data_IF_800836716032
#
_entry.id   IF_800836716032
#
_cell.length_a   1.000
_cell.length_b   1.000
_cell.length_c   1.000
_cell.angle_alpha   90.00
_cell.angle_beta   90.00
_cell.angle_gamma   90.00
#
_symmetry.space_group_name_H-M   'P 1'
#
loop_
_entity.id
_entity.type
_entity.pdbx_description
1 polymer ?
#
# COMPACT_ATOMS: atom_id res chain seq x y z
N UNK A 1 -64.11 36.88 10.46
CA UNK A 1 -63.03 36.32 9.50
C UNK A 1 -61.90 36.45 9.82
N UNK A 2 -61.55 35.80 11.07
CA UNK A 2 -59.92 36.14 11.60
C UNK A 2 -59.04 34.91 10.53
N UNK A 3 -58.50 35.09 9.71
CA UNK A 3 -57.31 34.24 9.10
C UNK A 3 -56.16 34.18 9.85
N UNK A 4 -55.60 33.03 10.32
CA UNK A 4 -54.65 32.65 11.37
C UNK A 4 -53.04 32.32 10.42
N UNK A 5 -52.61 33.34 9.93
CA UNK A 5 -51.21 32.36 9.60
C UNK A 5 -50.33 31.42 10.49
N UNK A 6 -50.38 30.22 9.36
CA UNK A 6 -48.88 29.14 10.38
C UNK A 6 -47.94 29.44 9.43
N UNK A 7 -47.26 29.83 10.59
CA UNK A 7 -45.46 30.38 9.86
C UNK A 7 -44.96 29.02 9.87
N UNK A 8 -44.85 28.22 8.94
CA UNK A 8 -44.13 26.82 8.69
C UNK A 8 -42.37 27.31 8.75
N UNK A 9 -42.18 26.82 10.29
CA UNK A 9 -40.39 27.03 10.41
C UNK A 9 -40.12 26.20 9.45
N UNK A 10 -39.05 25.97 8.77
CA UNK A 10 -38.14 25.29 7.98
C UNK A 10 -36.66 25.11 8.98
N UNK A 11 -36.92 24.19 10.01
CA UNK A 11 -35.63 23.63 10.58
C UNK A 11 -34.76 23.46 9.45
N UNK A 12 -33.55 23.99 9.08
CA UNK A 12 -32.63 23.73 8.47
C UNK A 12 -31.56 22.86 9.60
N UNK A 13 -31.89 21.52 9.03
CA UNK A 13 -30.58 20.49 9.81
C UNK A 13 -29.64 20.90 9.00
N UNK A 14 -28.52 21.90 9.69
CA UNK A 14 -27.73 21.41 9.15
C UNK A 14 -26.38 20.14 9.71
N UNK A 15 -26.44 19.48 8.74
CA UNK A 15 -25.61 18.13 9.14
C UNK A 15 -24.65 18.14 9.36
N UNK A 16 -23.76 18.71 10.48
CA UNK A 16 -22.61 18.52 10.89
C UNK A 16 -21.59 17.49 10.10
N UNK A 17 -21.10 17.13 8.98
CA UNK A 17 -20.53 16.56 8.51
C UNK A 17 -19.28 15.95 8.72
N UNK A 18 -18.70 15.12 10.07
CA UNK A 18 -17.74 15.57 11.20
C UNK A 18 -16.65 15.36 10.14
N UNK A 19 -15.70 16.02 9.68
CA UNK A 19 -14.33 16.30 8.82
C UNK A 19 -13.62 15.24 9.33
N UNK A 20 -14.23 14.11 8.32
CA UNK A 20 -13.39 12.72 8.37
C UNK A 20 -11.60 13.08 7.73
N UNK A 21 -11.03 12.88 8.47
CA UNK A 21 -9.88 13.31 8.10
C UNK A 21 -8.89 11.86 7.40
N UNK A 22 -8.60 11.91 6.04
CA UNK A 22 -8.60 10.72 5.18
C UNK A 22 -7.14 10.10 5.50
N UNK A 23 -6.73 8.94 5.22
CA UNK A 23 -5.80 7.81 5.68
C UNK A 23 -5.74 6.94 4.92
N UNK A 24 -5.26 6.42 4.24
CA UNK A 24 -4.10 5.44 3.70
C UNK A 24 -2.78 5.09 4.01
N UNK A 25 -2.73 3.83 4.35
CA UNK A 25 -1.14 2.95 3.86
C UNK A 25 -0.66 2.13 2.83
N UNK A 26 0.01 1.70 2.68
CA UNK A 26 0.88 0.81 1.85
C UNK A 26 1.47 -0.32 2.92
N UNK A 27 0.37 -1.51 3.70
CA UNK A 27 0.72 -2.34 3.98
C UNK A 27 1.42 -3.54 3.85
N UNK A 28 1.39 -3.76 2.80
CA UNK A 28 2.14 -5.25 1.57
C UNK A 28 2.31 -4.69 0.65
N UNK A 29 3.58 -5.37 0.11
CA UNK A 29 3.86 -5.38 -1.51
C UNK A 29 4.76 -6.57 -1.77
N UNK A 30 4.64 -6.79 -2.75
CA UNK A 30 4.85 -8.00 -3.77
C UNK A 30 5.42 -7.73 -5.09
N UNK A 31 6.93 -8.25 -5.51
CA UNK A 31 7.05 -8.06 -7.16
C UNK A 31 6.62 -9.15 -7.87
N UNK A 32 7.19 -9.40 -9.12
CA UNK A 32 6.57 -10.27 -10.13
C UNK A 32 8.21 -11.32 -10.24
N UNK A 33 8.91 -11.14 -9.98
CA UNK A 33 10.18 -12.11 -9.85
C UNK A 33 9.93 -13.15 -8.87
N UNK A 34 9.60 -12.64 -7.58
CA UNK A 34 9.43 -13.50 -6.29
C UNK A 34 8.26 -13.18 -5.46
N UNK A 35 7.35 -13.81 -6.01
CA UNK A 35 5.75 -13.05 -5.12
C UNK A 35 5.95 -13.65 -3.84
N UNK A 36 6.99 -14.25 -3.47
CA UNK A 36 7.17 -14.88 -1.66
C UNK A 36 7.90 -13.94 -1.17
N UNK A 37 8.38 -13.10 -1.67
CA UNK A 37 9.45 -11.94 -1.08
C UNK A 37 8.48 -10.79 -0.59
N UNK A 38 8.15 -10.30 0.47
CA UNK A 38 6.67 -9.26 0.44
C UNK A 38 7.44 -8.48 1.47
N UNK A 39 7.04 -7.11 1.37
CA UNK A 39 7.72 -6.07 1.63
C UNK A 39 6.56 -4.91 2.37
N UNK A 40 6.34 -3.74 2.57
CA UNK A 40 5.54 -2.58 2.76
C UNK A 40 6.19 -1.63 2.49
N UNK A 41 5.33 -0.59 2.49
CA UNK A 41 5.84 1.15 2.52
C UNK A 41 6.58 0.97 3.96
N UNK A 42 7.52 2.12 3.49
CA UNK A 42 8.55 2.84 4.49
C UNK A 42 7.81 3.60 5.53
N UNK A 43 7.99 2.77 6.81
CA UNK A 43 7.28 3.80 8.00
C UNK A 43 6.18 2.74 8.07
N UNK A 44 5.76 2.17 7.36
CA UNK A 44 4.33 0.91 8.50
C UNK A 44 4.87 0.21 9.55
N UNK A 45 3.96 0.09 10.22
CA UNK A 45 4.38 -0.59 11.57
C UNK A 45 3.17 -1.64 11.79
N UNK A 46 3.68 -2.77 11.84
CA UNK A 46 2.28 -3.85 12.10
C UNK A 46 1.99 -4.03 13.21
N UNK A 47 2.29 -3.31 14.24
CA UNK A 47 1.57 -2.93 15.68
C UNK A 47 0.77 -2.55 15.42
N UNK A 48 0.52 -1.13 14.74
CA UNK A 48 -0.63 -0.38 15.04
C UNK A 48 -2.05 -0.67 14.56
N UNK A 49 -2.90 -0.70 15.14
CA UNK A 49 -3.89 -0.85 14.61
C UNK A 49 -4.64 -0.29 14.12
N UNK A 50 -5.14 -0.61 12.89
CA UNK A 50 -5.84 0.12 11.35
C UNK A 50 -7.30 0.00 11.57
N UNK A 51 -8.29 0.05 12.85
CA UNK A 51 -9.00 -0.24 12.84
C UNK A 51 -10.07 1.18 12.70
N UNK A 52 -9.74 1.84 12.42
CA UNK A 52 -9.79 3.86 12.50
C UNK A 52 -10.54 4.42 13.83
N UNK A 53 -10.43 3.41 14.89
CA UNK A 53 -10.81 4.52 16.15
C UNK A 53 -9.51 4.95 17.02
N UNK A 54 -9.63 6.29 17.13
CA UNK A 54 -8.94 7.38 17.96
C UNK A 54 -8.07 7.87 16.57
N UNK A 55 -7.16 8.57 17.62
CA UNK A 55 -6.32 9.34 16.71
C UNK A 55 -4.71 8.93 16.01
N UNK A 56 -4.32 7.89 17.25
CA UNK A 56 -3.08 7.05 16.76
C UNK A 56 -3.41 6.22 15.67
N UNK A 57 -4.44 5.56 15.61
CA UNK A 57 -4.49 4.32 14.31
C UNK A 57 -4.50 5.39 12.74
N UNK A 58 -5.04 6.34 13.15
CA UNK A 58 -4.97 7.21 11.63
C UNK A 58 -3.65 7.91 10.76
N UNK A 59 -2.94 8.09 11.97
CA UNK A 59 -1.89 8.81 11.74
C UNK A 59 -0.45 8.02 11.75
N UNK A 60 -0.40 7.17 12.69
CA UNK A 60 0.88 6.36 13.03
C UNK A 60 1.91 5.99 11.89
N UNK A 61 1.47 5.50 10.84
CA UNK A 61 2.49 5.00 9.64
C UNK A 61 1.90 5.21 8.59
N UNK A 62 0.62 6.35 8.69
CA UNK A 62 0.55 6.65 7.19
C UNK A 62 1.18 7.86 6.84
N UNK A 63 2.05 7.74 5.56
CA UNK A 63 2.88 8.85 4.92
C UNK A 63 2.09 9.92 4.53
N UNK A 64 2.12 11.12 4.79
CA UNK A 64 1.34 12.26 4.71
C UNK A 64 2.54 13.14 3.33
N UNK A 65 2.32 12.84 2.08
CA UNK A 65 3.09 14.21 1.21
C UNK A 65 3.25 15.74 1.38
N UNK A 66 2.89 15.96 2.56
CA UNK A 66 2.67 17.54 2.76
C UNK A 66 3.34 17.92 4.17
N UNK A 67 3.47 19.20 4.59
CA UNK A 67 4.07 19.63 5.83
C UNK A 67 3.71 20.95 5.87
N UNK A 68 2.68 21.33 7.09
CA UNK A 68 2.69 20.67 8.42
C UNK A 68 1.63 19.33 7.37
N UNK A 69 1.49 18.22 8.34
CA UNK A 69 0.93 16.58 7.93
C UNK A 69 -0.78 17.05 7.80
N UNK A 70 -1.17 17.49 8.89
CA UNK A 70 -2.86 17.91 8.86
C UNK A 70 -2.95 19.23 8.77
N UNK A 71 -3.65 19.48 7.90
CA UNK A 71 -4.31 21.23 7.62
C UNK A 71 -4.84 21.38 9.02
N UNK A 72 -4.39 22.65 9.02
CA UNK A 72 -4.87 23.48 10.29
C UNK A 72 -5.86 23.97 9.85
N UNK A 73 -7.16 23.68 11.40
CA UNK A 73 -8.38 24.62 10.66
C UNK A 73 -8.65 25.61 11.02
N UNK A 74 -8.34 26.80 10.44
CA UNK A 74 -8.98 27.90 11.29
C UNK A 74 -10.16 28.04 12.01
N UNK A 75 -10.06 28.82 13.31
CA UNK A 75 -11.33 28.27 14.18
C UNK A 75 -11.09 29.15 15.55
N UNK A 76 -12.39 29.18 16.43
CA UNK A 76 -12.05 29.99 17.85
C UNK A 76 -11.08 29.79 18.80
N UNK A 77 -10.13 28.76 18.31
CA UNK A 77 -8.76 28.10 19.21
C UNK A 77 -7.68 28.23 18.74
N UNK A 78 -8.02 28.77 17.29
CA UNK A 78 -6.44 28.68 16.53
C UNK A 78 -6.43 30.10 15.52
N UNK A 79 -5.61 30.91 16.17
CA UNK A 79 -5.41 32.54 15.65
C UNK A 79 -4.65 32.59 14.22
N UNK A 80 -3.96 31.18 14.20
CA UNK A 80 -3.47 31.60 13.13
C UNK A 80 -2.70 29.81 12.74
N UNK A 81 -2.85 29.39 10.99
CA UNK A 81 -2.68 28.57 10.39
C UNK A 81 -1.48 28.23 9.51
N UNK A 82 -1.22 27.60 10.00
CA UNK A 82 0.94 27.70 8.90
C UNK A 82 -0.11 26.92 7.62
N UNK A 83 0.71 27.66 6.87
CA UNK A 83 0.66 27.07 5.18
C UNK A 83 0.91 25.84 4.86
N UNK A 84 0.40 24.99 4.62
CA UNK A 84 0.81 23.64 3.95
C UNK A 84 1.75 24.01 2.35
N UNK A 85 2.85 22.91 2.76
CA UNK A 85 3.46 22.62 1.48
C UNK A 85 3.40 21.23 1.37
N UNK A 86 3.39 21.15 -0.25
CA UNK A 86 3.67 19.70 -0.54
C UNK A 86 4.97 19.25 -0.85
N UNK A 87 5.09 17.94 -0.52
CA UNK A 87 6.91 17.66 -0.20
C UNK A 87 6.46 16.39 -1.71
N UNK A 88 7.34 17.27 -2.72
CA UNK A 88 7.73 16.79 -4.04
C UNK A 88 8.42 15.73 -4.11
N UNK A 89 9.20 15.27 -2.83
CA UNK A 89 11.08 14.36 -2.68
C UNK A 89 10.60 14.07 -1.56
N UNK A 90 11.37 12.38 -1.24
CA UNK A 90 10.97 11.72 0.04
C UNK A 90 10.04 11.44 0.17
N UNK A 91 9.97 10.44 1.03
CA UNK A 91 8.63 9.28 1.54
C UNK A 91 7.59 9.98 2.63
N UNK A 92 7.71 11.25 2.81
CA UNK A 92 6.12 11.93 3.29
C UNK A 92 6.88 11.93 4.73
N UNK A 93 5.83 12.05 5.30
CA UNK A 93 6.05 12.37 7.16
C UNK A 93 4.90 11.23 7.58
N UNK A 94 5.31 10.49 8.83
CA UNK A 94 4.16 10.13 9.70
C UNK A 94 4.05 10.33 11.15
N UNK A 95 2.84 10.09 11.70
CA UNK A 95 3.08 10.76 13.19
C UNK A 95 4.12 9.85 14.01
N UNK A 96 4.44 8.54 13.18
CA UNK A 96 5.58 8.29 13.94
C UNK A 96 7.25 8.72 14.32
N UNK A 97 7.57 9.15 12.97
CA UNK A 97 8.71 9.64 13.21
C UNK A 97 8.43 11.59 13.53
N UNK A 98 7.46 12.19 13.46
CA UNK A 98 7.03 13.37 14.20
C UNK A 98 7.41 13.39 15.35
N UNK A 99 6.66 12.45 16.16
CA UNK A 99 7.04 12.14 17.83
C UNK A 99 8.27 11.46 17.98
N UNK A 100 8.91 10.59 17.42
CA UNK A 100 10.31 9.89 18.20
C UNK A 100 11.56 11.19 17.26
N UNK A 101 11.12 11.99 16.75
CA UNK A 101 12.21 13.29 16.21
C UNK A 101 12.22 14.31 17.82
N UNK A 102 10.73 14.48 17.87
CA UNK A 102 10.40 15.83 19.01
C UNK A 102 10.88 14.98 20.65
N UNK A 103 10.28 13.67 20.63
CA UNK A 103 11.20 12.33 21.70
C UNK A 103 12.97 12.74 22.04
N UNK A 104 13.68 12.47 20.75
CA UNK A 104 14.98 12.47 20.85
C UNK A 104 15.23 13.85 21.04
N UNK A 105 14.82 15.21 20.49
CA UNK A 105 15.04 16.37 20.09
C UNK A 105 15.33 17.08 21.63
N UNK A 106 14.44 16.92 22.13
CA UNK A 106 14.06 17.94 23.39
C UNK A 106 13.34 17.00 24.62
N UNK A 107 13.91 15.83 24.93
CA UNK A 107 12.79 15.34 25.97
C UNK A 107 12.58 15.89 28.02
N UNK A 108 13.40 16.63 27.28
CA UNK A 108 13.03 17.75 28.62
C UNK A 108 12.17 18.99 28.59
N UNK A 109 12.19 19.80 27.09
CA UNK A 109 11.28 20.79 27.18
C UNK A 109 9.90 20.68 26.53
N UNK A 110 9.94 19.89 25.66
CA UNK A 110 8.65 19.86 24.98
C UNK A 110 8.17 18.23 25.30
N UNK A 111 8.23 18.27 26.27
CA UNK A 111 7.46 16.85 26.60
C UNK A 111 6.11 17.05 25.42
N UNK A 112 6.28 16.41 24.62
CA UNK A 112 4.57 16.70 23.30
C UNK A 112 3.56 16.12 24.05
N UNK A 113 3.26 15.49 24.76
CA UNK A 113 2.79 14.52 25.55
C UNK A 113 2.32 14.50 26.93
N UNK A 114 2.70 16.01 27.75
CA UNK A 114 1.94 16.81 28.72
C UNK A 114 0.57 15.97 28.43
N UNK A 115 0.09 15.55 29.53
CA UNK A 115 -1.43 15.35 29.54
C UNK A 115 -2.10 16.53 29.85
N UNK A 116 -2.74 17.59 29.16
CA UNK A 116 -3.49 18.55 29.33
C UNK A 116 -5.60 17.46 29.62
N UNK A 117 -5.21 17.38 30.95
CA UNK A 117 -6.70 16.49 31.24
C UNK A 117 -6.70 15.08 30.99
N UNK A 118 -5.47 14.62 31.07
CA UNK A 118 -5.34 13.25 30.78
C UNK A 118 -5.23 12.59 29.52
N UNK A 119 -5.25 13.02 28.26
CA UNK A 119 -5.63 13.16 26.95
C UNK A 119 -3.87 13.18 26.39
N UNK A 120 -3.05 12.49 25.59
CA UNK A 120 -1.91 12.84 24.90
C UNK A 120 -2.59 13.63 23.25
N UNK A 121 -1.97 14.51 23.22
CA UNK A 121 -2.64 15.37 22.03
C UNK A 121 -1.19 15.16 21.18
N UNK A 122 -1.79 14.32 20.74
CA UNK A 122 -0.95 13.74 19.48
C UNK A 122 -0.77 14.30 18.16
N UNK A 123 -2.38 15.30 18.08
CA UNK A 123 -2.57 16.44 16.95
C UNK A 123 -1.17 17.68 16.79
N UNK A 124 -0.82 17.92 17.82
CA UNK A 124 0.22 18.97 18.04
C UNK A 124 1.10 19.61 16.81
N UNK A 125 1.73 18.36 16.63
CA UNK A 125 3.42 18.66 15.72
C UNK A 125 2.62 17.90 14.71
N UNK A 126 1.80 17.02 14.20
CA UNK A 126 0.99 16.70 12.99
C UNK A 126 0.52 18.51 12.32
N UNK A 127 0.04 19.65 12.95
CA UNK A 127 -0.33 20.81 12.36
C UNK A 127 0.90 21.60 12.74
N UNK A 128 1.86 21.60 12.71
CA UNK A 128 2.84 22.58 12.64
C UNK A 128 4.04 22.28 12.05
N UNK A 129 4.50 23.05 11.08
CA UNK A 129 5.43 23.23 9.95
C UNK A 129 6.73 22.20 10.82
N UNK A 130 7.57 21.54 10.06
CA UNK A 130 8.18 20.84 10.35
C UNK A 130 9.62 20.83 9.63
N UNK A 131 10.69 21.86 10.04
CA UNK A 131 11.53 22.57 9.47
C UNK A 131 12.45 21.32 8.82
N UNK A 132 12.60 20.36 9.60
CA UNK A 132 14.31 19.95 9.68
C UNK A 132 14.06 18.53 9.88
N UNK A 133 13.21 17.69 9.27
CA UNK A 133 12.92 16.57 9.84
C UNK A 133 12.36 15.35 10.87
N UNK A 134 10.77 15.21 10.70
CA UNK A 134 11.04 13.72 10.70
C UNK A 134 10.50 13.33 9.84
N UNK A 135 10.73 13.50 8.52
CA UNK A 135 10.58 12.59 7.63
C UNK A 135 11.06 11.40 7.64
N UNK A 136 9.98 9.95 6.91
CA UNK A 136 10.28 8.83 6.89
C UNK A 136 11.81 8.49 6.64
N UNK A 137 12.82 7.99 7.34
CA UNK A 137 14.06 7.90 7.01
C UNK A 137 14.48 7.01 5.82
N UNK A 138 14.40 6.94 4.68
CA UNK A 138 14.70 6.07 3.65
C UNK A 138 15.42 4.77 4.19
N UNK A 139 17.27 5.56 4.08
CA UNK A 139 18.05 4.69 4.69
C UNK A 139 17.75 3.16 5.27
N UNK A 140 17.42 3.90 6.81
CA UNK A 140 17.04 2.36 7.73
C UNK A 140 15.88 2.28 7.70
N UNK A 141 14.98 2.52 6.79
CA UNK A 141 13.49 2.04 6.77
C UNK A 141 14.04 1.22 5.24
N UNK A 142 14.72 0.85 4.47
CA UNK A 142 15.31 0.13 4.24
C UNK A 142 15.66 -0.99 4.18
N UNK A 143 17.04 -0.82 5.08
CA UNK A 143 17.88 -1.87 5.92
C UNK A 143 16.99 -2.69 6.35
N UNK A 144 16.26 -1.96 6.96
CA UNK A 144 14.99 -3.26 7.91
C UNK A 144 14.86 -4.39 7.09
N UNK A 145 14.02 -3.79 5.87
CA UNK A 145 13.39 -4.45 4.88
C UNK A 145 14.51 -5.57 4.45
N UNK A 146 15.80 -4.97 4.04
CA UNK A 146 16.45 -5.65 3.40
C UNK A 146 17.08 -6.81 4.51
N UNK A 147 17.06 -6.70 5.57
CA UNK A 147 17.52 -7.33 7.18
C UNK A 147 16.60 -8.38 7.19
N UNK A 148 15.69 -8.39 7.03
CA UNK A 148 14.50 -9.28 7.26
C UNK A 148 14.22 -9.77 5.96
N UNK A 149 14.70 -10.20 4.93
CA UNK A 149 14.39 -10.64 3.51
C UNK A 149 12.94 -10.30 3.13
N UNK A 150 12.68 -8.81 3.12
CA UNK A 150 11.44 -8.42 3.03
C UNK A 150 11.00 -7.21 1.95
N UNK A 151 12.53 -7.45 0.92
CA UNK A 151 12.03 -6.20 -0.30
C UNK A 151 11.80 -6.82 -1.50
N UNK A 152 10.68 -6.36 -1.60
CA UNK A 152 10.00 -7.14 -2.73
C UNK A 152 10.79 -7.25 -4.06
N UNK A 153 10.94 -8.20 -4.73
CA UNK A 153 12.16 -8.41 -5.91
C UNK A 153 10.72 -8.20 -7.28
N UNK A 154 11.60 -7.43 -8.57
CA UNK A 154 10.86 -7.44 -9.97
C UNK A 154 11.75 -7.46 -10.85
N UNK A 155 11.25 -7.93 -11.75
CA UNK A 155 12.03 -8.00 -13.48
C UNK A 155 12.13 -6.41 -13.99
N UNK A 156 12.58 -6.20 -15.13
CA UNK A 156 12.31 -5.45 -16.15
C UNK A 156 11.36 -5.36 -16.65
N UNK A 157 10.60 -4.25 -17.24
CA UNK A 157 9.15 -4.87 -17.49
C UNK A 157 7.81 -5.35 -16.79
N UNK A 158 8.15 -5.80 -15.81
CA UNK A 158 7.28 -6.52 -14.82
C UNK A 158 6.15 -5.26 -14.04
N UNK A 159 5.85 -6.05 -12.62
CA UNK A 159 5.04 -5.31 -11.89
C UNK A 159 5.27 -5.28 -10.37
N UNK A 160 5.06 -4.44 -9.96
CA UNK A 160 4.46 -4.78 -8.13
C UNK A 160 3.37 -4.37 -7.64
N UNK A 161 2.70 -5.51 -6.81
CA UNK A 161 1.43 -5.42 -6.78
C UNK A 161 1.23 -4.66 -5.04
N UNK A 162 0.51 -3.57 -4.98
CA UNK A 162 0.27 -3.54 -3.29
C UNK A 162 -0.62 -3.48 -2.46
N UNK A 163 -0.90 -4.05 -1.11
CA UNK A 163 -2.18 -3.47 -1.06
C UNK A 163 -2.19 -2.70 0.03
N UNK A 164 -3.15 -2.07 -0.11
CA UNK A 164 -3.58 -0.60 0.61
C UNK A 164 -5.24 -0.83 1.48
N UNK A 165 -4.59 -0.22 2.78
CA UNK A 165 -5.86 -0.17 3.50
C UNK A 165 -6.21 1.36 3.53
N UNK A 166 -7.57 1.26 2.93
CA UNK A 166 -8.06 2.34 3.19
C UNK A 166 -8.59 2.71 4.56
N UNK A 167 -8.14 3.32 5.35
CA UNK A 167 -8.47 3.63 6.82
C UNK A 167 -10.14 4.26 6.76
N UNK A 168 -10.02 5.22 5.68
CA UNK A 168 -11.40 5.94 5.97
C UNK A 168 -11.88 6.76 4.65
N UNK A 169 -12.66 7.14 4.04
CA UNK A 169 -13.29 7.66 2.92
C UNK A 169 -12.28 8.45 2.45
N UNK A 170 -11.76 9.34 2.32
CA UNK A 170 -10.42 10.02 1.83
C UNK A 170 -9.24 9.33 1.43
N UNK A 171 -9.50 8.05 1.89
CA UNK A 171 -7.89 7.30 1.88
C UNK A 171 -8.13 6.25 0.36
N UNK A 172 -9.21 6.68 -0.61
CA UNK A 172 -9.19 6.06 -1.68
C UNK A 172 -7.86 6.15 -2.71
N UNK A 173 -8.44 5.69 -4.08
CA UNK A 173 -8.16 5.76 -5.21
C UNK A 173 -8.38 7.54 -6.11
N UNK A 174 -7.92 7.94 -6.75
CA UNK A 174 -6.70 7.40 -7.85
C UNK A 174 -5.34 7.78 -7.18
N UNK A 175 -4.78 6.57 -7.72
CA UNK A 175 -3.48 6.45 -7.11
C UNK A 175 -2.36 6.76 -8.17
N UNK A 176 -1.46 7.72 -7.96
CA UNK A 176 -0.21 7.56 -9.04
C UNK A 176 1.24 7.12 -8.34
N UNK A 177 1.84 6.28 -8.79
CA UNK A 177 2.95 6.23 -8.98
C UNK A 177 4.20 6.64 -9.41
N UNK A 178 5.18 6.94 -8.99
CA UNK A 178 6.05 7.48 -9.55
C UNK A 178 7.83 6.61 -9.08
N UNK A 179 8.37 6.61 -10.12
CA UNK A 179 9.98 5.73 -9.50
C UNK A 179 10.81 6.70 -9.60
N UNK A 180 12.18 6.16 -8.27
CA UNK A 180 13.43 7.02 -8.59
C UNK A 180 14.52 5.42 -8.63
N UNK A 181 14.70 5.59 -9.66
CA UNK A 181 15.96 4.80 -10.19
C UNK A 181 17.33 4.62 -8.93
N UNK A 182 17.35 5.86 -8.32
CA UNK A 182 18.76 5.53 -7.40
C UNK A 182 18.33 5.11 -6.14
N UNK A 183 16.71 5.36 -5.93
CA UNK A 183 16.57 4.01 -4.14
C UNK A 183 16.34 5.40 -3.22
N UNK A 184 16.62 6.59 -3.49
CA UNK A 184 16.55 7.20 -2.63
C UNK A 184 15.40 8.27 -2.13
N UNK A 185 14.70 8.39 -3.13
CA UNK A 185 13.61 9.16 -3.07
C UNK A 185 13.65 10.37 -3.68
N UNK A 186 15.29 11.08 -3.78
CA UNK A 186 15.44 12.22 -4.05
C UNK A 186 14.78 12.92 -5.22
N UNK A 187 14.32 12.12 -6.79
CA UNK A 187 14.25 12.47 -7.96
C UNK A 187 13.49 11.44 -8.34
N UNK A 188 11.78 11.86 -8.91
CA UNK A 188 11.06 11.25 -9.71
C UNK A 188 11.51 11.38 -10.76
N UNK A 189 11.91 9.60 -11.57
CA UNK A 189 12.28 9.88 -12.90
C UNK A 189 11.18 9.73 -13.90
N UNK A 190 9.99 9.14 -13.63
CA UNK A 190 8.88 8.52 -14.27
C UNK A 190 7.66 8.45 -13.11
N UNK A 191 6.33 8.79 -14.03
CA UNK A 191 5.26 8.32 -13.68
C UNK A 191 4.87 7.05 -14.40
N UNK A 192 4.30 5.69 -13.35
CA UNK A 192 4.35 4.36 -13.60
C UNK A 192 2.42 4.31 -13.99
N UNK A 193 2.62 3.42 -15.15
CA UNK A 193 1.22 3.50 -15.31
C UNK A 193 0.68 1.96 -14.17
N UNK A 194 -1.16 2.58 -13.76
CA UNK A 194 -1.10 2.04 -13.11
C UNK A 194 -1.89 1.26 -13.60
N UNK A 195 -1.66 -0.52 -13.57
CA UNK A 195 -2.82 -1.17 -14.26
C UNK A 195 -4.23 -1.64 -13.49
N UNK A 196 -4.09 -1.82 -11.79
CA UNK A 196 -5.27 -1.71 -11.37
C UNK A 196 -5.09 -0.74 -10.16
N UNK A 197 -6.49 -0.50 -10.22
CA UNK A 197 -6.40 1.25 -9.31
C UNK A 197 -7.10 1.13 -8.27
N UNK A 198 -7.21 1.15 -7.09
CA UNK A 198 -7.74 1.34 -6.09
C UNK A 198 -9.18 2.31 -6.00
N UNK A 199 -10.09 1.51 -5.66
CA UNK A 199 -11.96 2.29 -5.80
C UNK A 199 -11.92 3.52 -5.25
N UNK A 200 -12.36 4.19 -6.46
CA UNK A 200 -13.13 5.86 -6.15
C UNK A 200 -14.29 5.90 -5.49
N UNK A 201 -14.80 6.89 -6.11
CA UNK A 201 -15.92 7.24 -6.02
C UNK A 201 -16.18 8.72 -6.32
N UNK A 202 -15.73 9.70 -6.28
CA UNK A 202 -14.96 11.24 -6.34
C UNK A 202 -14.05 11.67 -6.72
N UNK A 203 -13.98 13.46 -6.79
CA UNK A 203 -12.93 13.82 -7.04
C UNK A 203 -11.93 13.88 -5.98
N UNK A 204 -11.09 13.57 -5.39
CA UNK A 204 -10.17 13.92 -4.40
C UNK A 204 -10.36 12.96 -3.40
N UNK A 205 -10.21 11.46 -3.79
CA UNK A 205 -9.77 10.25 -3.47
C UNK A 205 -11.03 9.99 -2.70
N UNK A 206 -11.67 9.79 -2.91
CA UNK A 206 -13.47 9.63 -2.14
C UNK A 206 -13.59 8.10 -2.02
N UNK A 207 -14.16 7.77 -1.14
CA UNK A 207 -14.83 5.90 -1.13
C UNK A 207 -15.47 5.43 -0.05
N UNK A 208 -16.75 6.10 0.51
CA UNK A 208 -17.16 5.96 1.26
C UNK A 208 -17.46 4.56 2.01
N UNK A 209 -17.96 3.56 1.04
CA UNK A 209 -17.95 1.99 0.90
C UNK A 209 -16.21 1.44 1.03
N UNK A 210 -15.15 2.05 1.01
CA UNK A 210 -13.47 1.77 1.40
C UNK A 210 -13.68 1.83 2.23
N UNK A 211 -13.95 2.60 3.12
CA UNK A 211 -13.41 2.91 4.52
C UNK A 211 -13.35 1.44 5.43
N UNK A 212 -12.05 1.27 5.93
CA UNK A 212 -11.78 -0.29 6.53
C UNK A 212 -11.28 -1.35 5.56
N UNK A 213 -11.48 -0.93 4.87
CA UNK A 213 -10.94 -2.29 4.15
C UNK A 213 -9.42 -2.11 3.08
N UNK A 214 -9.39 -3.32 2.96
CA UNK A 214 -8.20 -3.55 1.97
C UNK A 214 -8.38 -3.44 0.83
N UNK A 215 -7.73 -2.81 -0.35
CA UNK A 215 -7.53 -3.15 -1.47
C UNK A 215 -6.52 -2.89 -2.29
N UNK A 216 -6.13 -3.19 -3.57
CA UNK A 216 -4.79 -3.98 -4.50
C UNK A 216 -4.62 -2.33 -5.46
N UNK A 217 -3.47 -1.90 -5.25
CA UNK A 217 -3.31 -1.76 -6.41
C UNK A 217 -1.61 -2.09 -7.31
N UNK A 218 -1.78 -2.36 -8.88
CA UNK A 218 -0.98 -2.61 -9.49
C UNK A 218 -0.16 -1.89 -10.62
N UNK A 219 0.93 -1.84 -10.02
CA UNK A 219 1.75 -0.76 -11.13
C UNK A 219 3.04 -1.61 -12.22
N UNK A 220 2.84 -1.28 -13.29
CA UNK A 220 3.36 -1.82 -14.22
C UNK A 220 5.19 -1.33 -13.98
N UNK A 221 5.82 -1.79 -14.48
CA UNK A 221 7.39 -0.97 -14.55
C UNK A 221 8.09 -1.03 -15.71
N UNK A 222 8.91 0.34 -15.76
CA UNK A 222 9.71 -0.03 -17.51
C UNK A 222 10.38 -0.90 -17.76
N UNK A 223 10.23 -1.42 -18.98
CA UNK A 223 11.07 -2.38 -19.56
C UNK A 223 12.74 -2.08 -19.61
N UNK A 224 13.22 -0.64 -19.49
CA UNK A 224 14.37 0.04 -19.40
C UNK A 224 14.84 0.33 -18.39
N UNK A 225 13.96 0.06 -17.18
CA UNK A 225 13.97 -0.09 -15.75
C UNK A 225 15.86 -0.08 -15.23
N UNK A 226 16.60 0.58 -14.61
CA UNK A 226 17.53 0.10 -14.24
C UNK A 226 18.09 1.06 -12.69
N UNK A 227 18.16 0.27 -11.39
CA UNK A 227 18.16 0.37 -10.27
C UNK A 227 19.58 0.66 -9.73
N UNK A 228 19.63 1.89 -9.12
CA UNK A 228 21.08 2.41 -8.74
C UNK A 228 21.07 2.01 -6.97
N UNK A 229 20.00 1.70 -6.40
CA UNK A 229 20.39 1.72 -4.67
C UNK A 229 20.73 1.05 -4.41
N UNK A 230 21.64 1.16 -3.35
CA UNK A 230 22.09 0.26 -2.18
C UNK A 230 22.24 0.06 -0.87
N UNK A 231 21.32 -0.29 0.06
CA UNK A 231 21.08 -0.62 1.17
C UNK A 231 21.56 -1.93 1.89
N UNK A 232 22.01 -2.06 3.23
CA UNK A 232 22.46 -3.36 3.46
C UNK A 232 22.75 -4.69 2.82
N UNK A 233 24.22 -4.31 1.80
CA UNK A 233 24.52 -5.12 1.45
C UNK A 233 24.01 -5.88 0.04
N UNK A 234 22.67 -5.13 -0.29
CA UNK A 234 21.71 -5.15 -1.37
C UNK A 234 21.77 -4.12 -2.48
N UNK A 235 21.86 -4.71 -3.68
CA UNK A 235 22.24 -3.41 -4.44
C UNK A 235 21.30 -4.06 -5.90
N UNK A 236 20.71 -2.33 -6.31
CA UNK A 236 20.07 -2.73 -7.68
C UNK A 236 18.44 -2.45 -7.11
N UNK A 237 18.35 -1.61 -5.93
CA UNK A 237 17.23 -0.85 -5.67
C UNK A 237 16.71 0.07 -6.30
N UNK A 238 15.55 0.54 -6.28
CA UNK A 238 14.75 1.32 -6.80
C UNK A 238 13.60 1.76 -5.63
N UNK A 239 13.29 3.19 -5.90
CA UNK A 239 11.96 3.40 -5.25
C UNK A 239 10.60 3.63 -6.02
N UNK A 240 9.92 3.20 -4.94
CA UNK A 240 8.34 3.26 -5.69
C UNK A 240 7.56 4.21 -4.64
N UNK A 241 7.08 5.22 -4.97
CA UNK A 241 6.31 6.28 -4.77
C UNK A 241 4.53 6.19 -5.20
N UNK A 242 3.91 5.79 -4.28
CA UNK A 242 2.52 6.11 -4.67
C UNK A 242 1.76 6.87 -3.71
N UNK A 243 0.75 7.56 -4.76
CA UNK A 243 0.04 8.53 -3.60
C UNK A 243 -1.58 9.21 -4.31
N UNK A 244 -2.36 9.73 -3.20
CA UNK A 244 -3.95 9.86 -3.81
C UNK A 244 -3.61 11.03 -4.04
N UNK A 245 -4.77 11.72 -4.29
CA UNK A 245 -5.24 12.92 -4.69
C UNK A 245 -5.95 13.87 -3.38
N UNK A 246 -6.17 13.24 -1.84
CA UNK A 246 -7.23 13.92 -0.98
C UNK A 246 -6.87 14.80 -0.67
N UNK A 247 -7.27 16.09 -0.65
CA UNK A 247 -7.47 17.51 0.21
C UNK A 247 -6.38 17.59 1.38
N UNK A 248 -6.93 16.20 2.27
CA UNK A 248 -5.66 16.06 3.44
C UNK A 248 -4.57 15.41 3.87
N UNK A 249 -4.33 14.83 2.49
CA UNK A 249 -2.99 14.15 2.21
C UNK A 249 -2.04 15.03 1.33
N UNK A 250 -1.18 14.39 0.13
CA UNK A 250 -1.57 13.02 -0.20
C UNK A 250 -0.82 12.22 0.85
N UNK A 251 -1.92 11.18 0.05
CA UNK A 251 -1.32 9.87 1.43
C UNK A 251 -1.00 8.56 0.74
N UNK A 252 -0.44 8.10 1.02
CA UNK A 252 0.12 6.60 0.66
C UNK A 252 1.73 5.81 1.12
N UNK A 253 2.39 5.96 0.25
CA UNK A 253 3.97 5.17 0.93
C UNK A 253 5.24 5.25 -0.26
N UNK A 254 6.06 5.03 0.40
CA UNK A 254 7.14 4.73 -0.45
C UNK A 254 7.18 3.05 -0.58
N UNK A 255 7.55 2.33 -1.37
CA UNK A 255 8.40 1.01 -1.58
C UNK A 255 9.15 0.86 -2.14
N UNK A 256 10.49 0.46 -1.54
CA UNK A 256 11.25 -0.12 -2.43
C UNK A 256 11.35 -1.39 -2.89
N UNK A 257 11.89 -1.59 -4.04
CA UNK A 257 11.81 -2.64 -4.91
C UNK A 257 12.98 -3.05 -5.31
N UNK A 258 13.61 -4.41 -5.13
CA UNK A 258 14.84 -5.14 -5.81
C UNK A 258 14.98 -5.53 -7.23
N UNK A 259 15.50 -5.01 -8.41
CA UNK A 259 15.61 -5.37 -9.71
C UNK A 259 16.57 -6.49 -9.70
N UNK A 260 15.87 -7.52 -10.24
CA UNK A 260 16.60 -8.88 -10.16
C UNK A 260 16.48 -9.72 -11.67
N UNK A 261 17.68 -10.00 -11.99
CA UNK A 261 17.33 -10.84 -13.16
C UNK A 261 15.80 -12.12 -13.41
N UNK A 262 15.49 -12.31 -14.18
CA UNK A 262 14.18 -13.32 -14.37
C UNK A 262 15.25 -14.73 -14.06
N UNK A 263 15.04 -15.66 -13.02
CA UNK A 263 15.10 -16.90 -13.29
C UNK A 263 15.18 -17.44 -14.80
N UNK A 264 16.77 -17.86 -15.36
CA UNK A 264 16.69 -18.92 -16.69
C UNK A 264 15.19 -19.31 -16.90
N UNK A 265 14.54 -19.27 -18.54
CA UNK A 265 13.58 -19.99 -18.64
C UNK A 265 14.03 -21.45 -18.40
N UNK A 266 13.05 -22.08 -17.67
CA UNK A 266 13.50 -23.99 -18.06
C UNK A 266 13.90 -23.71 -19.78
N UNK A 267 15.16 -25.08 -19.55
CA UNK A 267 15.12 -25.15 -20.61
C UNK A 267 14.44 -25.71 -21.23
N UNK A 268 14.35 -25.52 -22.92
CA UNK A 268 13.13 -26.37 -23.62
C UNK A 268 13.06 -27.36 -23.65
N UNK A 269 11.88 -28.13 -23.04
CA UNK A 269 11.75 -29.64 -23.52
C UNK A 269 12.48 -30.18 -24.87
N UNK A 270 13.17 -30.72 -24.74
CA UNK A 270 13.49 -31.22 -26.03
C UNK A 270 12.24 -31.96 -26.46
N UNK A 271 12.22 -32.19 -27.73
CA UNK A 271 10.75 -32.78 -27.95
C UNK A 271 11.25 -33.94 -28.08
N UNK A 272 10.53 -34.85 -27.49
CA UNK A 272 10.52 -36.34 -27.28
C UNK A 272 10.81 -37.04 -29.24
N UNK A 273 11.35 -36.98 -29.33
CA UNK A 273 11.34 -37.99 -30.63
C UNK A 273 10.64 -39.01 -30.25
N UNK A 274 9.52 -38.93 -30.66
CA UNK A 274 8.76 -40.36 -30.77
C UNK A 274 9.36 -41.26 -31.41
N UNK A 275 9.52 -42.40 -30.50
CA UNK A 275 10.07 -43.65 -30.80
C UNK A 275 9.23 -44.21 -31.87
N UNK A 276 10.03 -44.61 -32.60
CA UNK A 276 9.17 -45.65 -34.15
C UNK A 276 8.48 -46.50 -33.27
N UNK A 277 7.52 -46.98 -34.14
CA UNK A 277 6.40 -47.52 -33.71
C UNK A 277 6.97 -49.03 -33.70
N UNK A 278 6.91 -50.05 -33.08
CA UNK A 278 7.20 -51.36 -33.47
C UNK A 278 6.87 -51.81 -34.19
N UNK A 279 7.14 -52.67 -34.71
CA UNK A 279 6.68 -53.48 -36.65
C UNK A 279 5.51 -54.25 -35.55
N UNK A 280 4.32 -54.32 -37.03
CA UNK A 280 3.09 -54.77 -37.01
C UNK A 280 3.49 -56.49 -36.42
N UNK A 281 3.35 -56.98 -35.23
CA UNK A 281 2.97 -58.00 -35.37
C UNK A 281 2.22 -59.00 -35.75
N UNK A 282 2.89 -59.69 -36.62
CA UNK A 282 1.66 -60.87 -37.43
C UNK A 282 1.04 -61.67 -36.46
N UNK A 283 -0.74 -61.46 -37.09
CA UNK A 283 -1.36 -62.56 -36.14
C UNK A 283 -1.47 -64.01 -36.44
N UNK A 284 -0.62 -65.14 -35.38
CA UNK A 284 -1.33 -65.75 -35.55
C UNK A 284 -2.54 -66.06 -34.88
N UNK A 285 -3.58 -66.58 -35.54
CA UNK A 285 -4.84 -67.42 -35.10
C UNK A 285 -4.36 -68.78 -34.29
N UNK A 286 -5.12 -68.52 -33.38
CA UNK A 286 -5.08 -70.17 -33.17
C UNK A 286 -6.30 -70.03 -31.78
N UNK A 287 -7.18 -71.06 -32.21
CA UNK A 287 -8.58 -71.29 -32.03
C UNK A 287 -8.42 -71.69 -30.25
N UNK A 288 -9.28 -71.77 -29.40
CA UNK A 288 -10.28 -72.48 -28.51
C UNK A 288 -10.70 -72.27 -27.69
N UNK A 289 -11.63 -71.53 -27.38
CA UNK A 289 -13.01 -72.31 -26.51
C UNK A 289 -12.74 -72.06 -24.81
N UNK A 290 -14.31 -71.63 -24.62
CA UNK A 290 -14.95 -72.40 -23.69
C UNK A 290 -14.41 -71.91 -21.83
N UNK A 291 -16.29 -70.83 -21.42
CA UNK A 291 -16.38 -70.94 -20.20
C UNK A 291 -15.77 -69.54 -19.44
N UNK A 292 -16.92 -68.90 -19.04
CA UNK A 292 -18.14 -69.04 -17.93
C UNK A 292 -18.18 -68.56 -16.53
N UNK A 293 -18.89 -67.09 -16.43
CA UNK A 293 -19.61 -66.98 -15.35
C UNK A 293 -18.77 -66.28 -13.94
N UNK A 294 -20.00 -65.21 -14.10
CA UNK A 294 -20.66 -64.71 -13.12
C UNK A 294 -19.27 -63.73 -12.05
N UNK A 295 -19.64 -62.21 -11.58
CA UNK A 295 -19.80 -61.50 -10.65
C UNK A 295 -19.87 -60.15 -10.59
N UNK A 296 -21.06 -59.31 -10.28
CA UNK A 296 -21.08 -58.71 -9.56
C UNK A 296 -20.21 -57.86 -8.86
N UNK A 297 -20.62 -56.45 -9.08
CA UNK A 297 -20.88 -55.08 -7.79
C UNK A 297 -19.82 -55.13 -7.15
N UNK A 298 -19.47 -53.59 -6.85
CA UNK A 298 -19.79 -52.52 -5.75
C UNK A 298 -18.74 -51.11 -6.42
N UNK A 299 -20.31 -50.07 -5.90
CA UNK A 299 -19.53 -49.01 -6.49
C UNK A 299 -19.32 -48.41 -4.98
N UNK A 300 -18.48 -47.45 -5.09
CA UNK A 300 -17.98 -46.35 -4.22
C UNK A 300 -18.15 -45.38 -4.42
N UNK A 301 -19.15 -44.22 -4.07
CA UNK A 301 -19.47 -42.67 -4.00
C UNK A 301 -18.19 -42.42 -3.03
N UNK A 302 -17.98 -41.38 -3.37
CA UNK A 302 -17.68 -40.66 -2.12
C UNK A 302 -17.49 -39.23 -2.55
N UNK A 303 -18.31 -38.23 -2.52
CA UNK A 303 -18.37 -36.72 -2.48
C UNK A 303 -18.00 -36.33 -0.54
N UNK A 304 -16.72 -35.61 -1.14
CA UNK A 304 -16.74 -34.42 -0.05
C UNK A 304 -15.77 -33.47 -0.50
#
# INVERSE_FOLDING_TARGET
MKFTLLSSGVIALTTIVPSISAHSFIYWAAGDADPNVQGWALGYRTTTPANGQGQLPFQRDVAVFSNPAVPCRAGKWRKTCEKRVYLPTGCGLSLFYINRYHESYNPNKDKPYKKSGGKKNDWYYMTKYVSNKPFIPIASEVEKLVNSNKLPQVSKGGHVIMKIHQVNADGAGPYRCFIDYSGTAGTWAAELAVQWQVKYTGKHSTNNYGSLKNQQLRVKLPDNMSCGGSYGGRNNICMIRCQNSAPNGPFGGCVPIQEVQPPPAPPAEIPHQEEPAPPPQENQQDADDYNGADNVQERYDYSY
#
